data_IF_023598647644
#
_entry.id   IF_023598647644
#
_cell.length_a   1.000
_cell.length_b   1.000
_cell.length_c   1.000
_cell.angle_alpha   90.00
_cell.angle_beta   90.00
_cell.angle_gamma   90.00
#
_symmetry.space_group_name_H-M   'P 1'
#
loop_
_entity.id
_entity.type
_entity.pdbx_description
1 polymer ?
#
# COMPACT_ATOMS: atom_id res chain seq x y z
N UNK A 1 48.24 -42.41 -10.91
CA UNK A 1 48.21 -41.09 -10.28
C UNK A 1 47.13 -40.00 -11.10
N UNK A 2 46.27 -40.63 -11.64
CA UNK A 2 45.58 -39.52 -12.94
C UNK A 2 43.97 -39.70 -12.88
N UNK A 3 43.71 -40.35 -11.68
CA UNK A 3 42.10 -40.63 -11.53
C UNK A 3 41.30 -39.85 -10.60
N UNK A 4 42.12 -39.42 -9.82
CA UNK A 4 41.54 -38.61 -8.57
C UNK A 4 41.42 -37.29 -8.80
N UNK A 5 42.05 -36.15 -10.18
CA UNK A 5 41.82 -34.90 -10.47
C UNK A 5 40.48 -34.69 -10.93
N UNK A 6 39.96 -35.68 -11.62
CA UNK A 6 38.70 -35.62 -12.40
C UNK A 6 37.21 -35.42 -11.37
N UNK A 7 37.20 -36.13 -10.05
CA UNK A 7 36.14 -36.00 -9.05
C UNK A 7 36.33 -34.75 -8.30
N UNK A 8 37.46 -34.10 -8.25
CA UNK A 8 37.33 -32.89 -7.30
C UNK A 8 36.79 -32.08 -8.36
N UNK A 9 36.81 -31.92 -9.79
CA UNK A 9 36.14 -30.46 -10.57
C UNK A 9 34.81 -30.87 -10.30
N UNK A 10 34.38 -31.87 -10.80
CA UNK A 10 32.91 -32.16 -10.12
C UNK A 10 32.36 -31.73 -9.31
N UNK A 11 33.05 -31.68 -7.96
CA UNK A 11 32.13 -31.60 -6.76
C UNK A 11 32.37 -29.95 -6.44
N UNK A 12 33.56 -29.32 -7.42
CA UNK A 12 33.33 -27.70 -7.27
C UNK A 12 32.11 -26.74 -7.95
N UNK A 13 31.27 -27.80 -8.79
CA UNK A 13 30.62 -27.18 -10.07
C UNK A 13 29.25 -27.38 -9.75
N UNK A 14 29.19 -28.05 -7.77
CA UNK A 14 27.42 -28.30 -7.56
C UNK A 14 27.40 -27.53 -5.98
N UNK A 15 28.55 -26.62 -6.08
CA UNK A 15 28.02 -25.64 -4.84
C UNK A 15 28.29 -24.04 -5.34
N UNK A 16 27.92 -24.13 -6.76
CA UNK A 16 27.19 -22.24 -7.14
C UNK A 16 25.92 -22.78 -7.24
N UNK A 17 25.32 -22.36 -5.85
CA UNK A 17 24.02 -22.16 -5.16
C UNK A 17 24.15 -20.92 -5.60
N UNK A 18 23.04 -21.07 -7.10
CA UNK A 18 22.45 -20.00 -7.45
C UNK A 18 21.21 -19.51 -6.38
N UNK A 19 22.02 -18.26 -5.60
CA UNK A 19 20.70 -17.88 -5.18
C UNK A 19 19.65 -17.01 -6.32
N UNK A 20 19.20 -17.56 -6.79
CA UNK A 20 17.94 -17.13 -7.22
C UNK A 20 17.65 -15.87 -6.59
N UNK A 21 18.08 -14.45 -6.45
CA UNK A 21 17.26 -13.68 -5.89
C UNK A 21 16.16 -13.40 -6.59
N UNK A 22 14.83 -13.87 -5.99
CA UNK A 22 13.75 -13.24 -6.16
C UNK A 22 13.84 -11.77 -6.21
N UNK A 23 13.52 -11.06 -7.50
CA UNK A 23 13.64 -10.04 -7.93
C UNK A 23 12.40 -9.80 -7.54
N UNK A 24 11.88 -8.62 -6.39
CA UNK A 24 11.01 -8.06 -5.84
C UNK A 24 10.71 -6.31 -6.56
N UNK A 25 9.80 -6.66 -7.27
CA UNK A 25 9.53 -5.47 -8.23
C UNK A 25 7.88 -4.94 -7.69
N UNK A 26 7.78 -3.93 -7.32
CA UNK A 26 6.42 -3.59 -6.82
C UNK A 26 6.30 -1.98 -6.78
N UNK A 27 5.68 -1.54 -7.12
CA UNK A 27 5.07 -0.05 -6.88
C UNK A 27 3.19 0.23 -6.16
N UNK A 28 3.64 1.01 -5.12
CA UNK A 28 2.27 1.05 -4.07
C UNK A 28 2.09 2.48 -3.83
N UNK A 29 0.80 2.41 -3.19
CA UNK A 29 0.53 3.65 -2.54
C UNK A 29 0.67 3.48 -0.45
N UNK A 30 0.21 4.47 -0.12
CA UNK A 30 -0.40 4.64 0.98
C UNK A 30 -1.51 5.34 1.48
N UNK A 31 -1.47 5.49 2.62
CA UNK A 31 -2.72 6.27 3.46
C UNK A 31 -2.02 7.69 3.46
N UNK A 32 -2.97 8.67 3.82
CA UNK A 32 -2.42 9.96 3.33
C UNK A 32 -1.84 10.09 5.09
N UNK A 33 -0.92 11.30 5.35
CA UNK A 33 -0.58 11.68 6.05
C UNK A 33 -0.11 13.51 6.29
N UNK A 34 -0.22 13.78 7.85
CA UNK A 34 0.29 15.48 7.12
C UNK A 34 1.63 15.35 6.89
N UNK A 35 1.95 16.23 6.27
CA UNK A 35 3.33 17.16 5.75
C UNK A 35 3.87 17.65 7.06
N UNK A 36 3.71 17.79 8.35
CA UNK A 36 4.23 18.47 9.29
C UNK A 36 5.10 17.26 10.19
N UNK A 37 6.17 17.69 10.63
CA UNK A 37 6.74 16.39 11.25
C UNK A 37 6.40 15.73 12.45
N UNK A 38 5.71 16.72 12.76
CA UNK A 38 4.52 16.29 14.17
C UNK A 38 3.10 15.76 13.99
N UNK A 39 3.03 14.55 14.73
CA UNK A 39 1.63 13.65 14.66
C UNK A 39 0.92 14.76 14.92
N UNK A 40 -0.58 14.99 14.46
CA UNK A 40 -1.75 15.57 14.56
C UNK A 40 -2.53 15.04 15.76
N UNK A 41 -1.93 16.37 16.88
CA UNK A 41 -2.78 15.71 17.98
C UNK A 41 -4.44 15.68 18.25
N UNK A 42 -4.83 16.94 17.09
CA UNK A 42 -6.08 17.32 17.06
C UNK A 42 -7.27 16.39 16.30
N UNK A 43 -6.87 16.17 14.75
CA UNK A 43 -7.31 15.39 13.62
C UNK A 43 -7.28 13.61 14.04
N UNK A 44 -8.34 13.12 14.27
CA UNK A 44 -8.31 11.68 14.33
C UNK A 44 -9.00 11.15 12.88
N UNK A 45 -8.56 10.21 12.39
CA UNK A 45 -8.64 9.04 11.48
C UNK A 45 -9.81 8.03 11.98
N UNK A 46 -11.25 8.52 11.96
CA UNK A 46 -12.23 7.60 12.23
C UNK A 46 -12.12 6.56 11.80
N UNK A 47 -12.66 6.61 9.99
CA UNK A 47 -12.73 5.43 9.44
C UNK A 47 -11.98 5.53 8.09
N UNK A 48 -11.53 4.30 7.76
CA UNK A 48 -10.71 4.38 5.79
C UNK A 48 -11.55 3.36 5.30
N UNK A 49 -11.57 3.14 4.25
CA UNK A 49 -12.32 2.45 3.30
C UNK A 49 -11.53 2.30 2.51
N UNK A 50 -10.85 0.99 2.06
CA UNK A 50 -10.19 0.43 1.15
C UNK A 50 -10.10 -0.55 0.33
N UNK A 51 -10.81 -0.23 -1.17
CA UNK A 51 -11.51 -0.90 -1.95
C UNK A 51 -10.22 -1.23 -3.13
N UNK A 52 -10.00 -2.56 -3.17
CA UNK A 52 -9.21 -3.14 -4.31
C UNK A 52 -10.18 -3.58 -4.99
N UNK A 53 -9.64 -2.94 -6.39
CA UNK A 53 -10.22 -3.47 -8.05
C UNK A 53 -9.63 -4.79 -8.97
N UNK A 54 -9.54 -5.90 -8.78
CA UNK A 54 -8.45 -6.76 -9.15
C UNK A 54 -8.73 -6.71 -10.98
N UNK A 55 -8.18 -6.58 -12.00
CA UNK A 55 -8.22 -7.03 -13.62
C UNK A 55 -7.17 -8.01 -13.72
N UNK A 56 -6.92 -8.65 -14.96
CA UNK A 56 -5.98 -9.46 -15.66
C UNK A 56 -4.68 -8.87 -15.61
N UNK A 57 -4.40 -7.14 -15.61
CA UNK A 57 -3.11 -6.95 -16.16
C UNK A 57 -2.88 -6.10 -14.79
N UNK A 58 -3.97 -4.94 -14.17
CA UNK A 58 -3.36 -4.09 -13.17
C UNK A 58 -4.51 -4.35 -12.02
N UNK A 59 -4.51 -3.62 -11.10
CA UNK A 59 -5.11 -3.19 -10.01
C UNK A 59 -5.37 -2.15 -9.91
N UNK A 60 -7.06 -1.26 -9.11
CA UNK A 60 -7.25 -0.39 -8.44
C UNK A 60 -7.53 -0.15 -7.39
N UNK A 61 -7.10 0.90 -6.71
CA UNK A 61 -7.63 1.15 -5.42
C UNK A 61 -8.04 2.54 -5.25
N UNK A 62 -9.29 2.39 -4.87
CA UNK A 62 -10.33 3.70 -4.24
C UNK A 62 -10.02 3.25 -2.46
N UNK A 63 -9.43 4.62 -2.22
CA UNK A 63 -9.51 5.01 -0.23
C UNK A 63 -10.36 5.90 -0.25
N UNK A 64 -11.46 6.22 0.49
CA UNK A 64 -11.85 7.04 1.60
C UNK A 64 -11.42 7.10 3.03
N UNK A 65 -10.99 7.87 3.06
CA UNK A 65 -10.42 8.49 4.43
C UNK A 65 -11.62 9.42 5.34
N UNK A 66 -11.84 9.08 6.61
CA UNK A 66 -13.14 9.88 7.64
C UNK A 66 -12.12 10.77 8.70
N UNK A 67 -11.89 12.61 8.92
CA UNK A 67 -11.53 12.79 9.80
C UNK A 67 -12.34 13.37 10.72
N UNK A 68 -12.34 13.27 11.78
CA UNK A 68 -12.75 14.07 12.48
C UNK A 68 -11.82 15.08 13.03
N UNK A 69 -12.14 16.37 13.06
CA UNK A 69 -11.44 17.92 14.01
C UNK A 69 -12.02 17.70 15.65
N UNK A 70 -11.24 17.31 16.28
CA UNK A 70 -11.27 18.03 17.52
C UNK A 70 -11.22 19.38 18.10
N UNK A 71 -10.35 19.87 17.45
CA UNK A 71 -9.45 20.93 17.61
C UNK A 71 -10.25 22.13 16.98
N UNK A 72 -9.40 23.27 17.27
CA UNK A 72 -10.19 24.46 15.74
C UNK A 72 -9.68 24.13 14.87
N UNK A 73 -10.65 24.73 13.86
CA UNK A 73 -10.18 25.17 12.46
C UNK A 73 -9.03 25.00 12.22
N UNK A 74 -8.54 23.85 11.19
CA UNK A 74 -7.01 24.09 10.62
C UNK A 74 -6.67 23.70 9.19
N UNK A 75 -6.07 24.34 8.42
CA UNK A 75 -5.77 23.96 7.07
C UNK A 75 -4.32 23.42 7.18
N UNK A 76 -4.08 22.45 6.57
CA UNK A 76 -2.84 21.53 6.69
C UNK A 76 -2.32 21.09 5.55
N UNK A 77 -1.31 20.84 5.11
CA UNK A 77 -0.83 20.06 3.30
C UNK A 77 -0.96 18.73 3.94
N UNK A 78 -1.38 17.54 3.35
CA UNK A 78 -1.56 15.90 3.24
C UNK A 78 -0.76 15.61 2.11
N UNK A 79 -0.10 14.93 2.20
CA UNK A 79 0.52 14.10 1.48
C UNK A 79 -0.07 13.01 1.50
N UNK A 80 0.12 11.87 0.17
CA UNK A 80 -0.22 10.38 -0.02
C UNK A 80 0.98 10.00 -1.15
N UNK A 81 2.05 9.09 0.06
CA UNK A 81 3.38 8.22 -0.50
C UNK A 81 2.83 7.73 -1.66
N UNK A 82 3.63 7.95 -2.42
CA UNK A 82 3.86 6.68 -3.84
C UNK A 82 5.42 6.06 -3.26
N UNK A 83 5.16 4.76 -3.30
CA UNK A 83 6.54 3.98 -2.48
C UNK A 83 6.75 3.12 -3.73
N UNK A 84 8.18 2.32 -3.44
CA UNK A 84 8.69 1.34 -3.89
C UNK A 84 9.29 0.31 -3.40
N UNK A 85 9.84 -0.98 -4.03
CA UNK A 85 10.93 -1.30 -3.32
C UNK A 85 11.90 -0.66 -3.85
N UNK A 86 13.44 -1.27 -3.25
CA UNK A 86 14.76 -1.12 -3.74
C UNK A 86 14.86 -1.47 -4.72
N UNK A 87 14.61 -2.70 -5.60
CA UNK A 87 14.70 -3.10 -7.09
C UNK A 87 14.63 -1.99 -7.79
N UNK A 88 14.98 -1.61 -8.49
CA UNK A 88 14.87 -0.54 -9.92
C UNK A 88 13.33 -1.28 -11.00
N UNK A 89 12.44 -0.36 -10.86
CA UNK A 89 11.83 -0.55 -11.17
C UNK A 89 11.33 0.78 -12.00
N UNK A 90 10.65 0.79 -13.38
CA UNK A 90 10.07 2.03 -13.94
C UNK A 90 8.58 1.99 -13.86
N UNK A 91 8.22 0.95 -13.12
CA UNK A 91 6.88 1.07 -13.33
C UNK A 91 6.31 2.29 -12.03
N UNK A 92 5.21 3.23 -12.31
CA UNK A 92 4.43 4.31 -12.00
C UNK A 92 3.20 3.72 -12.00
N UNK A 93 2.14 4.30 -11.21
CA UNK A 93 0.79 4.77 -10.88
C UNK A 93 0.39 5.34 -12.53
N UNK A 94 -0.70 4.30 -13.21
CA UNK A 94 -1.27 5.19 -14.45
C UNK A 94 -2.03 6.02 -14.14
N UNK A 95 -2.48 6.37 -13.27
CA UNK A 95 -3.26 7.11 -13.28
C UNK A 95 -3.62 7.86 -11.36
N UNK A 96 -3.76 8.80 -11.21
CA UNK A 96 -4.01 9.24 -9.56
C UNK A 96 -5.01 10.49 -9.74
N UNK A 97 -6.31 10.40 -8.39
CA UNK A 97 -7.18 11.12 -8.41
C UNK A 97 -7.42 11.39 -6.93
N UNK A 98 -7.77 12.61 -6.96
CA UNK A 98 -8.16 13.10 -5.71
C UNK A 98 -9.22 13.81 -5.03
N UNK A 99 -9.97 13.92 -4.33
CA UNK A 99 -11.37 14.49 -3.79
C UNK A 99 -11.23 14.96 -2.60
N UNK A 100 -11.78 15.85 -2.04
CA UNK A 100 -11.95 16.38 -0.48
C UNK A 100 -13.45 16.94 -0.56
N UNK A 101 -14.31 16.13 0.48
CA UNK A 101 -15.76 16.21 0.89
C UNK A 101 -16.20 16.14 -0.77
N UNK A 102 -16.30 14.97 -1.45
CA UNK A 102 -16.76 14.52 -2.57
C UNK A 102 -16.37 15.12 -3.68
N UNK A 103 -15.54 16.61 -3.52
CA UNK A 103 -15.56 17.82 -4.86
C UNK A 103 -13.64 17.19 -5.04
N UNK A 104 -13.48 16.77 -6.73
CA UNK A 104 -12.61 17.03 -7.37
C UNK A 104 -11.49 18.11 -6.66
N UNK A 105 -10.03 17.19 -6.32
CA UNK A 105 -9.39 18.77 -5.56
C UNK A 105 -7.94 18.45 -6.37
N UNK A 106 -7.71 19.32 -6.57
CA UNK A 106 -6.00 19.46 -7.84
C UNK A 106 -5.05 19.02 -6.65
N UNK A 107 -3.85 18.28 -7.23
CA UNK A 107 -2.51 18.20 -5.83
C UNK A 107 -1.30 18.50 -6.86
N UNK A 108 -0.33 18.40 -6.00
CA UNK A 108 0.95 19.28 -6.54
C UNK A 108 1.67 17.48 -6.55
N UNK A 109 2.49 16.88 -7.84
CA UNK A 109 3.56 16.15 -7.86
C UNK A 109 4.75 16.52 -7.31
N UNK A 110 5.34 15.85 -5.95
CA UNK A 110 6.74 16.09 -5.55
C UNK A 110 7.24 14.95 -5.73
N UNK A 111 8.05 14.89 -6.82
CA UNK A 111 9.11 13.96 -7.08
C UNK A 111 10.22 13.80 -6.04
N UNK A 112 10.65 12.77 -5.42
CA UNK A 112 12.46 13.18 -4.94
C UNK A 112 13.38 12.86 -5.70
N UNK A 113 14.37 13.77 -6.02
CA UNK A 113 15.76 13.29 -6.32
C UNK A 113 16.45 12.52 -5.41
N UNK A 114 16.26 12.32 -4.05
CA UNK A 114 16.18 10.83 -3.39
C UNK A 114 15.61 10.95 -2.65
N UNK A 115 15.11 9.34 -3.16
CA UNK A 115 14.30 8.02 -2.52
C UNK A 115 14.70 8.22 -0.61
N UNK A 116 13.22 8.97 -0.25
CA UNK A 116 12.99 8.50 1.12
C UNK A 116 13.09 7.26 1.91
N UNK A 117 13.74 6.74 2.85
CA UNK A 117 13.48 5.34 3.44
C UNK A 117 11.93 5.36 4.59
N UNK A 118 11.31 4.23 4.11
CA UNK A 118 10.26 3.85 5.13
C UNK A 118 10.52 2.84 5.97
N UNK A 119 11.05 1.65 5.14
CA UNK A 119 11.05 0.57 5.93
C UNK A 119 12.50 -0.25 5.35
N UNK A 120 12.61 -1.25 5.86
CA UNK A 120 13.45 -1.99 4.99
C UNK A 120 13.46 -2.32 3.84
N UNK A 121 14.46 -2.12 2.47
CA UNK A 121 13.83 -2.41 1.25
C UNK A 121 12.56 -1.56 0.77
N UNK A 122 11.92 -0.52 1.29
CA UNK A 122 10.83 0.56 0.97
C UNK A 122 11.46 1.54 0.96
N UNK A 123 11.39 2.39 -0.07
CA UNK A 123 11.68 3.44 -0.47
C UNK A 123 10.63 4.50 -1.10
N UNK A 124 9.86 5.77 -0.91
CA UNK A 124 8.97 6.79 -1.19
C UNK A 124 9.77 7.58 -2.13
N UNK A 125 8.91 7.54 -3.55
CA UNK A 125 9.59 7.82 -4.55
C UNK A 125 8.94 9.35 -5.09
N UNK A 126 7.46 9.38 -4.95
CA UNK A 126 7.23 10.34 -4.97
C UNK A 126 5.32 11.08 -4.08
N UNK A 127 5.65 12.43 -3.84
CA UNK A 127 4.80 12.64 -2.97
C UNK A 127 3.15 13.06 -3.39
N UNK A 128 1.80 12.97 -3.49
CA UNK A 128 0.90 13.82 -4.35
C UNK A 128 0.28 14.25 -3.43
N UNK A 129 0.39 15.66 -3.11
CA UNK A 129 0.59 17.13 -1.69
C UNK A 129 -0.79 17.68 -2.36
N UNK A 130 -1.94 17.88 -1.26
CA UNK A 130 -2.57 18.81 -1.17
C UNK A 130 -3.06 19.56 -0.28
N UNK A 131 -3.44 20.87 0.31
CA UNK A 131 -4.22 21.21 1.00
C UNK A 131 -5.32 20.96 1.78
N UNK A 132 -5.46 20.60 2.95
CA UNK A 132 -6.97 20.45 3.55
C UNK A 132 -7.69 21.05 4.88
N UNK A 133 -8.69 21.65 4.45
CA UNK A 133 -9.14 22.35 5.37
C UNK A 133 -10.23 21.43 6.93
N UNK A 134 -9.82 21.33 7.59
CA UNK A 134 -10.54 20.56 9.16
C UNK A 134 -11.68 21.22 9.42
N UNK A 135 -12.59 21.18 9.40
CA UNK A 135 -14.06 22.17 10.35
C UNK A 135 -13.60 21.52 11.77
N UNK A 136 -13.44 22.81 12.64
CA UNK A 136 -13.81 22.37 14.28
C UNK A 136 -14.74 21.46 14.41
N UNK A 137 -14.75 20.70 15.19
CA UNK A 137 -15.94 19.14 15.47
C UNK A 137 -16.94 18.76 14.15
N UNK A 138 -15.81 19.07 12.82
CA UNK A 138 -16.98 18.50 11.67
C UNK A 138 -15.89 17.11 11.29
N UNK A 139 -16.46 16.09 10.17
CA UNK A 139 -15.90 15.37 9.64
C UNK A 139 -15.38 15.86 8.29
N UNK A 140 -14.50 16.35 8.29
CA UNK A 140 -13.77 16.02 6.79
C UNK A 140 -13.83 14.44 5.90
N UNK A 141 -13.65 14.31 4.55
CA UNK A 141 -13.34 13.30 4.02
C UNK A 141 -12.38 13.63 3.00
N UNK A 142 -11.81 12.82 2.58
CA UNK A 142 -10.57 13.06 1.45
C UNK A 142 -10.91 11.36 0.64
N UNK A 143 -10.74 11.51 -0.65
CA UNK A 143 -10.48 10.44 -1.18
C UNK A 143 -9.52 10.10 -1.85
N UNK A 144 -9.10 9.19 -2.07
CA UNK A 144 -8.01 9.12 -3.50
C UNK A 144 -8.35 7.96 -4.34
N UNK A 145 -7.70 7.87 -5.77
CA UNK A 145 -7.97 6.24 -6.11
C UNK A 145 -6.56 6.60 -7.26
N UNK A 146 -5.95 5.56 -7.19
CA UNK A 146 -4.78 5.10 -8.59
C UNK A 146 -4.95 4.21 -8.98
N UNK A 147 -4.28 3.78 -10.26
CA UNK A 147 -3.87 2.51 -10.78
C UNK A 147 -2.47 1.95 -11.00
N UNK A 148 -2.29 0.63 -10.77
CA UNK A 148 -0.97 0.38 -10.41
C UNK A 148 -0.84 -1.04 -10.88
N UNK A 149 0.29 -1.00 -11.27
CA UNK A 149 0.53 -2.84 -12.13
C UNK A 149 0.38 -3.52 -11.22
N UNK A 150 0.72 -4.50 -10.78
CA UNK A 150 1.16 -5.70 -10.41
C UNK A 150 2.39 -5.79 -9.84
N UNK A 151 2.77 -6.32 -8.52
CA UNK A 151 4.15 -6.21 -7.88
C UNK A 151 4.46 -8.19 -8.37
N UNK A 152 5.76 -8.02 -8.44
CA UNK A 152 6.15 -9.36 -8.66
C UNK A 152 7.09 -9.57 -7.66
N UNK A 153 6.19 -10.94 -7.04
CA UNK A 153 7.32 -11.62 -5.54
C UNK A 153 7.52 -13.26 -6.18
N UNK A 154 8.40 -13.22 -6.17
CA UNK A 154 8.74 -14.66 -7.01
C UNK A 154 8.07 -15.16 -7.70
N UNK A 155 7.35 -15.92 -8.20
CA UNK A 155 7.02 -16.77 -9.07
C UNK A 155 4.80 -16.28 -8.82
N UNK A 156 4.85 -15.61 -8.13
CA UNK A 156 3.65 -14.97 -8.03
C UNK A 156 3.63 -13.49 -8.07
N UNK A 157 2.47 -12.39 -8.51
CA UNK A 157 1.77 -11.56 -8.71
C UNK A 157 1.40 -11.22 -7.13
N UNK A 158 1.45 -9.64 -7.00
CA UNK A 158 0.66 -8.95 -5.79
C UNK A 158 0.38 -7.13 -6.12
N UNK A 159 -0.38 -7.50 -5.06
CA UNK A 159 -1.39 -6.34 -5.10
C UNK A 159 -1.53 -5.81 -3.55
N UNK A 160 -0.60 -4.29 -3.06
CA UNK A 160 -0.31 -3.91 -1.79
C UNK A 160 -0.60 -2.20 -1.69
N UNK A 161 -1.60 -2.36 -0.28
CA UNK A 161 -1.53 -1.19 0.34
C UNK A 161 -1.21 -0.85 1.84
N UNK A 162 0.11 0.48 1.74
CA UNK A 162 0.33 0.65 3.19
C UNK A 162 -0.43 1.83 4.23
N UNK A 163 -1.12 0.88 4.67
CA UNK A 163 -1.59 1.64 6.15
C UNK A 163 -1.14 2.50 6.92
N UNK A 164 0.06 2.29 7.32
CA UNK A 164 1.24 2.62 8.11
C UNK A 164 0.89 3.68 8.38
N UNK A 165 0.97 5.04 7.70
CA UNK A 165 1.25 5.97 7.72
C UNK A 165 -0.57 7.01 8.10
N UNK A 166 -1.35 5.93 8.82
CA UNK A 166 -2.20 6.35 9.14
C UNK A 166 -2.00 6.46 11.03
N UNK A 167 -0.76 6.22 11.65
CA UNK A 167 0.02 5.88 12.63
C UNK A 167 0.53 8.00 12.72
N UNK A 168 0.31 8.45 11.92
CA UNK A 168 0.46 9.85 11.98
C UNK A 168 -0.59 10.47 12.58
N UNK A 169 -1.79 10.53 12.84
CA UNK A 169 -3.06 10.71 13.20
C UNK A 169 -3.23 10.57 14.58
N UNK A 170 -3.96 11.55 15.18
CA UNK A 170 -4.38 11.30 16.22
C UNK A 170 -5.20 9.97 17.08
N UNK A 171 -4.88 9.00 17.98
CA UNK A 171 -5.00 8.11 18.71
C UNK A 171 -4.70 6.54 16.83
N UNK A 172 -5.79 5.88 17.43
CA UNK A 172 -6.40 5.01 16.36
C UNK A 172 -7.16 5.19 15.28
N UNK A 173 -7.29 4.06 14.37
CA UNK A 173 -8.16 4.58 13.16
C UNK A 173 -9.58 3.42 13.44
N UNK A 174 -10.04 3.68 14.10
CA UNK A 174 -11.49 3.15 14.77
C UNK A 174 -12.37 2.20 13.96
N UNK A 175 -12.60 2.53 12.91
CA UNK A 175 -12.73 1.55 11.85
C UNK A 175 -11.92 1.30 10.31
N UNK A 176 -11.89 -0.15 10.35
CA UNK A 176 -10.95 -0.01 8.85
C UNK A 176 -11.54 -1.20 8.03
N UNK A 177 -12.24 -0.96 6.65
CA UNK A 177 -13.32 -1.87 6.16
C UNK A 177 -12.08 -1.91 4.76
N UNK A 178 -11.62 -3.15 4.25
CA UNK A 178 -11.36 -3.62 3.33
C UNK A 178 -12.27 -4.08 2.19
N UNK A 179 -11.93 -3.85 1.26
CA UNK A 179 -13.37 -4.75 0.25
C UNK A 179 -11.98 -5.05 -1.15
N UNK A 180 -12.04 -5.80 -1.29
CA UNK A 180 -11.51 -6.90 -2.13
C UNK A 180 -12.53 -7.09 -3.45
N UNK A 181 -12.37 -6.50 -4.62
CA UNK A 181 -13.41 -6.87 -5.48
C UNK A 181 -12.07 -7.78 -7.01
N UNK A 182 -12.71 -9.03 -7.36
CA UNK A 182 -12.35 -9.73 -8.82
C UNK A 182 -12.75 -10.02 -9.35
N UNK A 183 -12.90 -8.92 -10.40
CA UNK A 183 -13.46 -8.87 -11.71
C UNK A 183 -13.23 -9.98 -13.15
N UNK A 184 -12.05 -10.59 -12.60
CA UNK A 184 -12.34 -11.44 -13.76
C UNK A 184 -11.74 -12.74 -13.20
N UNK A 185 -11.90 -13.55 -13.61
CA UNK A 185 -12.16 -15.59 -13.53
C UNK A 185 -10.61 -15.18 -13.77
N UNK A 186 -9.61 -15.28 -14.44
CA UNK A 186 -7.54 -14.91 -14.71
C UNK A 186 -7.04 -14.64 -13.58
N UNK A 187 -7.85 -14.10 -12.57
CA UNK A 187 -7.14 -13.58 -10.97
C UNK A 187 -7.12 -14.47 -10.04
N UNK A 188 -6.30 -15.30 -9.17
CA UNK A 188 -6.38 -16.07 -8.07
C UNK A 188 -6.40 -15.41 -6.94
N UNK A 189 -6.80 -15.45 -6.15
CA UNK A 189 -6.45 -15.08 -4.96
C UNK A 189 -5.65 -16.20 -3.74
N UNK A 190 -4.55 -16.16 -3.72
CA UNK A 190 -3.87 -17.02 -2.95
C UNK A 190 -3.62 -16.92 -1.01
N UNK A 191 -3.45 -15.68 -1.25
CA UNK A 191 -3.17 -15.17 0.08
C UNK A 191 -3.64 -13.61 0.75
N UNK A 192 -3.85 -13.67 1.65
CA UNK A 192 -4.52 -11.76 2.02
C UNK A 192 -3.70 -11.90 3.53
N UNK A 193 -2.78 -10.78 3.68
CA UNK A 193 -1.83 -10.69 4.90
C UNK A 193 -2.26 -9.32 4.81
N UNK A 194 -2.66 -8.79 6.73
CA UNK A 194 -2.39 -7.49 6.98
C UNK A 194 -1.74 -7.70 8.29
N UNK A 195 -0.72 -7.66 7.94
CA UNK A 195 0.65 -7.24 9.07
C UNK A 195 0.85 -8.78 9.53
N UNK A 196 1.01 -8.86 10.81
CA UNK A 196 0.71 -10.58 11.19
C UNK A 196 -0.24 -10.41 12.32
N UNK A 197 -1.73 -9.82 11.96
CA UNK A 197 -2.58 -9.77 13.14
C UNK A 197 -4.10 -10.27 12.06
N UNK A 198 -4.83 -10.72 13.30
CA UNK A 198 -5.93 -11.62 12.74
C UNK A 198 -6.86 -10.85 11.57
N UNK A 199 -7.04 -11.21 10.69
CA UNK A 199 -8.05 -10.85 10.12
C UNK A 199 -9.35 -10.30 10.03
N UNK A 200 -9.67 -10.86 11.20
CA UNK A 200 -10.79 -9.55 11.72
C UNK A 200 -12.10 -10.53 10.93
N UNK A 201 -13.50 -10.27 10.93
CA UNK A 201 -14.46 -10.50 10.49
C UNK A 201 -14.20 -10.68 8.98
N UNK A 202 -14.04 -11.41 8.15
CA UNK A 202 -14.41 -12.00 6.80
C UNK A 202 -15.51 -12.09 6.21
N UNK A 203 -16.40 -11.41 4.82
CA UNK A 203 -17.14 -11.62 4.22
C UNK A 203 -17.08 -11.76 2.99
N UNK A 204 -17.36 -13.14 2.27
CA UNK A 204 -17.08 -13.10 0.98
C UNK A 204 -18.77 -13.39 0.71
N UNK A 205 -18.98 -12.62 -0.21
CA UNK A 205 -20.12 -12.60 -1.12
C UNK A 205 -19.35 -12.67 -2.69
N UNK A 206 -19.82 -13.68 -3.28
CA UNK A 206 -19.35 -13.99 -4.80
C UNK A 206 -18.08 -13.64 -5.26
N UNK A 207 -17.47 -12.88 -6.17
CA UNK A 207 -16.37 -12.20 -6.37
C UNK A 207 -16.12 -11.66 -5.62
N UNK A 208 -16.19 -10.96 -4.36
CA UNK A 208 -15.92 -9.72 -3.19
C UNK A 208 -15.57 -10.39 -2.02
N UNK A 209 -14.53 -9.88 -1.57
CA UNK A 209 -14.13 -10.11 0.21
C UNK A 209 -14.65 -9.17 0.50
N UNK A 210 -14.62 -9.18 1.54
CA UNK A 210 -14.99 -7.24 2.68
C UNK A 210 -14.38 -7.80 4.48
N UNK A 211 -13.33 -7.16 4.57
CA UNK A 211 -12.38 -7.50 6.12
C UNK A 211 -12.81 -6.16 6.97
N UNK A 212 -13.43 -6.45 8.04
CA UNK A 212 -13.58 -5.15 8.61
C UNK A 212 -12.65 -5.47 10.16
N UNK A 213 -12.19 -4.25 10.23
CA UNK A 213 -11.18 -4.26 11.71
C UNK A 213 -12.01 -2.70 12.53
N UNK A 214 -11.63 -3.07 13.96
CA UNK A 214 -12.28 -1.94 15.29
C UNK A 214 -10.86 -1.64 15.64
N UNK A 215 -10.31 -0.50 15.80
CA UNK A 215 -9.43 0.05 16.27
C UNK A 215 -8.25 -0.38 16.35
N UNK A 216 -7.92 -0.22 14.82
CA UNK A 216 -6.56 -0.50 14.36
C UNK A 216 -5.77 0.51 14.62
N UNK A 217 -4.50 0.26 15.39
CA UNK A 217 -3.20 1.09 15.42
C UNK A 217 -1.73 0.58 14.39
N UNK A 218 -1.95 1.39 13.53
CA UNK A 218 -0.65 0.81 12.49
C UNK A 218 -0.05 1.47 13.17
N UNK A 219 1.14 0.81 12.72
CA UNK A 219 2.95 0.98 12.13
C UNK A 219 3.05 1.53 11.33
N UNK A 220 4.27 2.55 10.67
CA UNK A 220 4.56 2.58 9.78
C UNK A 220 4.77 1.36 8.74
N UNK A 221 5.41 0.80 8.89
CA UNK A 221 5.23 -0.34 7.82
C UNK A 221 3.95 -1.26 7.55
N UNK A 222 2.61 -1.00 8.45
CA UNK A 222 1.45 -1.81 8.17
C UNK A 222 1.23 -1.36 6.80
N UNK A 223 1.10 -3.12 6.12
CA UNK A 223 0.21 -2.91 5.17
C UNK A 223 -0.40 -3.91 4.50
N UNK A 224 -1.53 -3.69 4.04
CA UNK A 224 -2.59 -4.66 3.31
C UNK A 224 -1.51 -5.76 1.99
N UNK A 225 -1.50 -7.08 1.66
CA UNK A 225 -0.61 -7.43 1.24
C UNK A 225 -1.33 -8.77 0.11
N UNK A 226 -1.96 -8.90 -0.94
CA UNK A 226 -2.61 -9.50 -1.91
C UNK A 226 -1.56 -10.20 -2.17
N UNK A 227 -1.36 -11.72 -2.35
CA UNK A 227 -0.66 -12.44 -3.12
C UNK A 227 -1.87 -13.43 -4.24
N UNK A 228 -1.07 -13.00 -5.21
CA UNK A 228 -1.87 -13.21 -6.64
C UNK A 228 -0.93 -14.79 -7.68
N UNK A 229 -2.37 -14.54 -8.26
CA UNK A 229 -1.92 -16.18 -9.63
C UNK A 229 -2.40 -15.32 -10.37
N UNK A 230 -1.79 -15.14 -11.88
CA UNK A 230 -2.55 -14.40 -12.92
C UNK A 230 -2.27 -15.63 -14.45
N UNK A 231 -3.59 -15.96 -14.36
CA UNK A 231 -4.04 -16.76 -15.67
C UNK A 231 -3.43 -16.32 -16.89
N UNK A 232 -2.48 -16.98 -17.63
CA UNK A 232 -0.90 -16.23 -18.79
C UNK A 232 -2.24 -16.53 -20.18
#
# INVERSE_FOLDING_TARGET
MKKSICLFIGILFLLLSVSANDAYTKVSGGSILPLSKTKNENIKMEKEEINFTLYKDHYDINVKFYFKNYGPTETIEVGFPQWKHLQPTEDDFYYFKSKVNDVTTNFTVKELEKSEPLDEGMVITKWYIRSVTFESNEITTTEVEYSAPYGVYGISESADYLFGTGATWKDCIDEMIIKIMNTTDDVWINAIRIDNSDLGNIIRENNTIVIQKKNVYPKIESEIFLELEIGR
#
